data_IF_583861340935
#
_entry.id   IF_583861340935
#
_cell.length_a   1.000
_cell.length_b   1.000
_cell.length_c   1.000
_cell.angle_alpha   90.00
_cell.angle_beta   90.00
_cell.angle_gamma   90.00
#
_symmetry.space_group_name_H-M   'P 1'
#
loop_
_entity.id
_entity.type
_entity.pdbx_description
1 polymer ?
#
# COMPACT_ATOMS: atom_id res chain seq x y z
N UNK A 1 -10.76 14.20 -9.95
CA UNK A 1 -9.90 13.08 -9.27
C UNK A 1 -10.94 12.20 -9.88
N UNK A 2 -10.19 10.84 -11.06
CA UNK A 2 -11.73 10.44 -11.10
C UNK A 2 -11.17 8.59 -10.50
N UNK A 3 -11.77 7.54 -10.78
CA UNK A 3 -11.64 6.21 -9.90
C UNK A 3 -10.38 5.85 -10.74
N UNK A 4 -10.64 6.01 -11.99
CA UNK A 4 -8.96 5.42 -12.46
C UNK A 4 -7.18 6.24 -11.80
N UNK A 5 -7.69 7.58 -11.50
CA UNK A 5 -6.59 8.33 -10.94
C UNK A 5 -6.30 7.32 -9.58
N UNK A 6 -7.30 6.76 -8.96
CA UNK A 6 -7.40 6.15 -7.90
C UNK A 6 -7.09 4.15 -8.18
N UNK A 7 -6.72 4.24 -9.29
CA UNK A 7 -6.31 2.48 -9.34
C UNK A 7 -7.80 2.04 -9.81
N UNK A 8 -8.95 2.25 -10.31
CA UNK A 8 -9.84 1.38 -10.87
C UNK A 8 -9.75 1.22 -11.72
N UNK A 9 -10.11 -0.26 -12.02
CA UNK A 9 -9.83 -0.86 -13.61
C UNK A 9 -11.13 -1.94 -13.91
N UNK A 10 -10.70 -2.49 -15.05
CA UNK A 10 -12.08 -3.04 -15.68
C UNK A 10 -12.46 -4.59 -14.85
N UNK A 11 -11.20 -5.01 -14.35
CA UNK A 11 -11.28 -6.28 -13.29
C UNK A 11 -12.28 -5.79 -12.14
N UNK A 12 -12.29 -4.77 -11.34
CA UNK A 12 -12.93 -4.19 -10.35
C UNK A 12 -14.56 -3.92 -11.04
N UNK A 13 -14.89 -3.36 -11.97
CA UNK A 13 -16.28 -3.05 -12.60
C UNK A 13 -16.80 -4.38 -12.66
N UNK A 14 -16.15 -5.29 -13.38
CA UNK A 14 -16.39 -6.68 -13.92
C UNK A 14 -16.72 -7.51 -12.01
N UNK A 15 -16.44 -7.06 -11.68
CA UNK A 15 -16.48 -7.80 -10.10
C UNK A 15 -17.60 -6.90 -9.63
N UNK A 16 -18.24 -5.67 -9.84
CA UNK A 16 -18.94 -5.03 -9.33
C UNK A 16 -20.27 -5.35 -10.08
N UNK A 17 -20.47 -5.57 -11.06
CA UNK A 17 -21.14 -6.62 -12.20
C UNK A 17 -21.80 -7.53 -11.74
N UNK A 18 -20.65 -8.64 -11.54
CA UNK A 18 -21.17 -9.86 -11.45
C UNK A 18 -22.00 -10.14 -9.63
N UNK A 19 -21.29 -9.25 -9.02
CA UNK A 19 -22.45 -9.46 -7.62
C UNK A 19 -23.26 -8.29 -7.30
N UNK A 20 -23.76 -8.00 -8.46
CA UNK A 20 -25.30 -7.07 -8.64
C UNK A 20 -25.18 -5.60 -7.88
N UNK A 21 -23.85 -5.24 -7.97
CA UNK A 21 -23.68 -4.09 -7.18
C UNK A 21 -23.77 -2.46 -8.03
N UNK A 22 -24.11 -3.06 -9.51
CA UNK A 22 -23.70 -1.39 -10.68
C UNK A 22 -24.78 -0.32 -10.18
N UNK A 23 -25.57 -0.51 -9.22
CA UNK A 23 -26.75 0.48 -8.86
C UNK A 23 -26.21 0.84 -7.79
N UNK A 24 -24.78 1.04 -6.76
CA UNK A 24 -24.14 1.24 -6.00
C UNK A 24 -23.26 2.46 -6.32
N UNK A 25 -22.74 3.58 -5.44
CA UNK A 25 -21.32 3.84 -5.98
C UNK A 25 -20.00 3.01 -5.14
N UNK A 26 -19.54 3.65 -6.02
CA UNK A 26 -17.85 2.74 -6.04
C UNK A 26 -17.24 3.63 -5.11
N UNK A 27 -15.88 3.65 -4.64
CA UNK A 27 -14.95 4.15 -3.86
C UNK A 27 -13.78 3.36 -3.27
N UNK A 28 -12.73 4.21 -3.28
CA UNK A 28 -11.59 3.76 -2.35
C UNK A 28 -11.27 4.02 -1.27
N UNK A 29 -11.20 2.92 -0.26
CA UNK A 29 -10.61 3.18 1.40
C UNK A 29 -9.63 3.62 1.29
N UNK A 30 -9.47 5.32 1.40
CA UNK A 30 -8.02 5.94 2.35
C UNK A 30 -7.86 6.20 3.49
N UNK A 31 -8.77 5.57 4.69
CA UNK A 31 -8.17 5.47 6.11
C UNK A 31 -9.24 4.66 6.50
N UNK A 32 -8.87 3.80 7.75
CA UNK A 32 -9.55 3.35 8.44
C UNK A 32 -9.04 3.67 9.97
N UNK A 33 -9.91 3.85 11.37
CA UNK A 33 -10.45 4.18 12.32
C UNK A 33 -11.71 4.06 13.06
N UNK A 34 -10.61 2.85 13.80
CA UNK A 34 -11.73 1.36 14.32
C UNK A 34 -12.75 0.93 13.26
N UNK A 35 -14.02 1.78 13.46
CA UNK A 35 -15.36 0.77 12.63
C UNK A 35 -15.71 2.05 11.38
N UNK A 36 -15.31 3.10 11.19
CA UNK A 36 -15.09 4.47 10.34
C UNK A 36 -14.16 4.41 9.62
N UNK A 37 -14.55 4.12 8.19
CA UNK A 37 -13.82 4.45 6.80
C UNK A 37 -13.45 5.20 6.07
N UNK A 38 -12.51 6.23 5.54
CA UNK A 38 -12.58 7.15 4.79
C UNK A 38 -12.77 6.42 3.54
N UNK A 39 -14.09 7.04 2.38
CA UNK A 39 -13.79 6.13 1.24
C UNK A 39 -13.69 7.37 0.23
N UNK A 40 -12.86 7.48 -0.66
CA UNK A 40 -12.81 8.35 -1.67
C UNK A 40 -13.66 7.69 -2.66
N UNK A 41 -14.52 8.41 -3.49
CA UNK A 41 -15.34 8.38 -4.52
C UNK A 41 -14.84 9.41 -5.67
N UNK A 42 -15.70 8.95 -7.14
CA UNK A 42 -15.93 10.04 -7.73
C UNK A 42 -16.34 11.46 -7.97
N UNK A 43 -17.53 11.41 -6.95
CA UNK A 43 -18.49 12.93 -6.32
C UNK A 43 -17.49 13.69 -4.67
N UNK A 44 -17.18 12.54 -4.02
CA UNK A 44 -15.95 13.11 -2.99
C UNK A 44 -15.55 12.16 -2.33
N UNK A 45 -15.66 12.59 -0.83
CA UNK A 45 -15.26 11.65 -0.02
C UNK A 45 -16.16 11.42 1.42
N UNK A 46 -16.35 10.01 1.75
CA UNK A 46 -17.40 9.75 2.96
C UNK A 46 -16.72 9.08 3.83
N UNK A 47 -17.22 9.44 5.02
CA UNK A 47 -17.13 8.68 6.52
C UNK A 47 -18.40 8.00 6.33
N UNK A 48 -17.50 6.38 5.80
CA UNK A 48 -18.30 4.95 5.82
C UNK A 48 -18.10 4.18 7.01
N UNK A 49 -19.08 3.61 7.03
CA UNK A 49 -19.74 2.33 8.46
C UNK A 49 -19.96 1.18 7.18
N UNK A 50 -19.60 -0.34 8.05
CA UNK A 50 -20.04 -1.21 7.44
C UNK A 50 -21.66 -1.53 7.48
N UNK A 51 -22.39 -2.04 6.65
CA UNK A 51 -23.77 -2.61 7.23
C UNK A 51 -23.72 -3.84 7.64
N UNK A 52 -24.77 -3.57 8.88
CA UNK A 52 -25.02 -4.84 9.76
C UNK A 52 -24.80 -6.05 9.42
N UNK A 53 -25.32 -6.54 7.99
CA UNK A 53 -25.86 -7.99 7.67
C UNK A 53 -23.80 -8.03 7.03
N UNK A 54 -22.81 -7.19 6.64
CA UNK A 54 -21.47 -7.44 6.57
C UNK A 54 -20.57 -7.39 7.70
N UNK A 55 -21.34 -6.70 8.70
CA UNK A 55 -20.58 -7.17 10.41
C UNK A 55 -20.97 -8.40 10.85
N UNK A 56 -22.61 -9.17 10.72
CA UNK A 56 -22.75 -10.44 10.69
C UNK A 56 -22.39 -11.45 9.90
N UNK A 57 -22.04 -11.36 8.98
CA UNK A 57 -21.43 -12.38 8.01
C UNK A 57 -19.67 -12.71 8.32
N UNK A 58 -19.34 -11.30 8.42
CA UNK A 58 -17.67 -11.64 8.87
C UNK A 58 -16.77 -12.71 9.47
N UNK A 59 -15.86 -13.60 9.24
CA UNK A 59 -15.75 -14.60 10.30
C UNK A 59 -14.55 -14.42 10.53
N UNK A 60 -13.95 -13.11 10.07
CA UNK A 60 -12.32 -12.95 10.29
C UNK A 60 -12.30 -11.30 10.17
N UNK A 61 -11.55 -10.43 10.52
CA UNK A 61 -10.80 -8.99 10.61
C UNK A 61 -11.07 -8.67 8.95
N UNK A 62 -9.96 -9.91 8.26
CA UNK A 62 -9.90 -9.67 6.84
C UNK A 62 -11.21 -9.97 6.06
N UNK A 63 -12.36 -10.03 6.26
CA UNK A 63 -14.14 -9.90 5.94
C UNK A 63 -14.31 -7.91 5.61
N UNK A 64 -13.60 -7.28 6.56
CA UNK A 64 -14.13 -6.23 6.66
C UNK A 64 -12.92 -5.78 5.69
N UNK A 65 -13.35 -3.88 5.57
CA UNK A 65 -12.67 -3.27 4.19
C UNK A 65 -11.05 -2.88 5.34
N UNK A 66 -9.98 -2.52 4.10
CA UNK A 66 -9.15 -2.39 4.96
C UNK A 66 -8.06 -1.16 3.86
N UNK A 67 -7.23 -0.21 4.49
CA UNK A 67 -6.99 0.97 3.41
C UNK A 67 -6.09 0.18 2.13
N UNK A 68 -6.98 0.98 1.15
CA UNK A 68 -6.96 0.83 -0.38
C UNK A 68 -7.90 -0.60 -1.12
N UNK A 69 -8.88 -1.11 0.13
CA UNK A 69 -9.71 -1.89 -1.02
C UNK A 69 -10.72 -1.08 -1.43
N UNK A 70 -11.31 -1.79 -2.31
CA UNK A 70 -12.52 -0.94 -3.53
C UNK A 70 -13.63 -1.38 -3.02
N UNK A 71 -15.12 -0.91 -2.41
CA UNK A 71 -15.90 -0.82 -1.80
C UNK A 71 -17.14 -0.37 -2.42
N UNK A 72 -18.17 -0.50 -2.49
CA UNK A 72 -19.51 -0.46 -3.20
C UNK A 72 -20.18 -0.03 -1.76
N UNK A 73 -20.90 1.34 -1.74
CA UNK A 73 -21.52 1.35 -1.01
C UNK A 73 -22.63 2.69 -1.36
N UNK A 74 -23.80 2.99 -0.35
CA UNK A 74 -24.62 3.87 -0.36
C UNK A 74 -24.45 5.07 0.44
N UNK A 75 -24.67 6.35 -0.12
CA UNK A 75 -24.36 7.65 0.43
C UNK A 75 -25.98 7.90 1.34
N UNK A 76 -26.03 8.02 2.36
CA UNK A 76 -27.24 8.58 2.96
C UNK A 76 -27.36 9.92 3.73
N UNK A 77 -26.35 10.65 3.80
CA UNK A 77 -25.86 11.49 4.07
C UNK A 77 -25.14 12.61 2.97
N UNK A 78 -24.75 14.09 3.31
CA UNK A 78 -23.83 14.67 2.66
C UNK A 78 -22.41 14.05 2.47
N UNK A 79 -22.24 13.98 3.68
CA UNK A 79 -20.42 13.01 4.00
C UNK A 79 -20.52 11.84 4.49
N UNK A 80 -22.01 11.09 4.35
CA UNK A 80 -22.02 9.84 5.29
C UNK A 80 -22.40 8.83 4.44
N UNK A 81 -21.65 7.61 4.09
CA UNK A 81 -22.19 6.33 3.56
C UNK A 81 -22.20 5.03 4.30
N UNK A 82 -23.06 4.29 3.72
CA UNK A 82 -22.91 2.64 4.24
C UNK A 82 -22.15 2.03 3.42
N UNK A 83 -21.01 0.81 3.98
CA UNK A 83 -20.29 -0.12 3.07
C UNK A 83 -20.94 -1.25 2.60
N UNK A 84 -21.53 -1.83 1.72
CA UNK A 84 -22.25 -2.71 1.45
C UNK A 84 -21.20 -3.93 1.12
N UNK A 85 -20.15 -3.90 0.73
CA UNK A 85 -19.94 -4.95 0.16
C UNK A 85 -17.79 -4.78 -0.33
N UNK A 86 -17.23 -5.50 0.57
CA UNK A 86 -15.40 -5.21 -0.15
C UNK A 86 -15.62 -5.89 -1.61
N UNK A 87 -15.28 -5.44 -2.73
CA UNK A 87 -14.92 -5.99 -3.71
C UNK A 87 -13.41 -6.27 -4.06
N UNK A 88 -12.83 -7.48 -4.89
CA UNK A 88 -11.87 -8.50 -4.42
C UNK A 88 -10.90 -7.78 -4.71
N UNK A 89 -10.36 -8.18 -4.00
CA UNK A 89 -8.29 -7.33 -3.35
C UNK A 89 -7.40 -8.68 -4.47
N UNK A 90 -6.70 -7.49 -5.35
CA UNK A 90 -5.69 -7.52 -6.23
C UNK A 90 -4.37 -7.88 -5.51
N UNK A 91 -3.72 -7.64 -4.70
CA UNK A 91 -3.11 -7.49 -3.60
C UNK A 91 -3.35 -7.26 -2.15
N UNK A 92 -2.50 -8.58 -1.04
CA UNK A 92 -2.61 -8.36 0.00
C UNK A 92 -1.02 -8.00 1.13
N UNK A 93 -1.09 -7.05 1.48
CA UNK A 93 -0.31 -7.17 2.82
C UNK A 93 -0.30 -7.19 4.01
N UNK A 94 0.35 -8.02 4.80
CA UNK A 94 -0.16 -8.69 5.74
C UNK A 94 1.42 -8.42 6.63
N UNK A 95 1.05 -8.47 8.21
CA UNK A 95 2.06 -8.78 8.79
C UNK A 95 1.67 -9.67 10.11
N UNK A 96 2.20 -10.37 10.78
CA UNK A 96 2.24 -11.33 11.93
C UNK A 96 1.75 -10.59 13.40
N UNK A 97 0.42 -10.46 13.99
CA UNK A 97 0.09 -9.60 14.74
C UNK A 97 0.90 -10.34 15.69
N UNK A 98 1.61 -9.23 17.08
CA UNK A 98 2.63 -8.93 17.86
C UNK A 98 1.37 -9.68 19.11
N UNK A 99 1.71 -10.64 19.94
CA UNK A 99 1.36 -11.53 20.94
C UNK A 99 0.08 -12.65 20.77
N UNK A 100 -0.31 -13.12 19.56
CA UNK A 100 -0.82 -14.29 18.60
C UNK A 100 -0.36 -15.02 17.78
N UNK A 101 0.22 -16.15 17.79
CA UNK A 101 0.71 -16.98 16.95
C UNK A 101 -0.38 -17.57 16.14
N UNK A 102 -0.14 -16.81 14.53
CA UNK A 102 -0.96 -17.30 13.49
C UNK A 102 -2.06 -16.17 13.28
N UNK A 103 -2.29 -15.00 13.51
CA UNK A 103 -2.75 -13.81 13.28
C UNK A 103 -2.20 -13.07 12.68
N UNK A 104 -3.13 -13.18 11.08
CA UNK A 104 -2.24 -12.13 10.79
C UNK A 104 -3.34 -10.69 10.27
N UNK A 105 -2.79 -9.79 10.59
CA UNK A 105 -3.48 -8.32 10.37
C UNK A 105 -2.61 -7.73 9.03
N UNK A 106 -4.17 -7.49 8.64
CA UNK A 106 -3.45 -6.72 6.70
C UNK A 106 -3.46 -5.45 7.74
N UNK A 107 -2.24 -4.70 6.54
CA UNK A 107 -1.85 -3.15 6.54
C UNK A 107 -2.68 -2.84 5.47
N UNK A 108 -2.67 -3.32 4.49
CA UNK A 108 -3.02 -2.43 2.82
C UNK A 108 -3.49 -3.34 2.54
N UNK A 109 -4.03 -2.97 1.01
CA UNK A 109 -4.35 -4.09 -0.15
C UNK A 109 -4.33 -3.09 -1.27
N UNK A 110 -4.33 -3.77 -2.51
CA UNK A 110 -4.69 -3.25 -3.83
C UNK A 110 -3.41 -2.53 -4.05
N UNK A 111 -2.08 -2.88 -3.77
CA UNK A 111 -0.92 -2.04 -3.95
C UNK A 111 -0.34 -2.59 -5.15
N UNK A 112 0.19 -1.93 -6.15
CA UNK A 112 1.08 -1.90 -7.06
C UNK A 112 2.61 -2.06 -6.74
N UNK A 113 3.18 -1.13 -5.64
CA UNK A 113 4.69 -1.24 -5.63
C UNK A 113 4.83 -0.74 -4.41
N UNK A 114 5.94 -1.37 -3.81
CA UNK A 114 6.38 -1.08 -2.38
C UNK A 114 7.94 -0.56 -2.66
N UNK A 115 8.02 0.60 -2.36
CA UNK A 115 9.75 1.05 -1.66
C UNK A 115 9.98 0.33 -0.66
N UNK A 116 10.85 -0.31 -0.47
CA UNK A 116 11.45 -0.82 0.62
C UNK A 116 12.69 -0.08 1.35
N UNK A 117 12.69 1.19 2.18
CA UNK A 117 13.50 2.41 2.70
C UNK A 117 14.50 1.67 3.90
N UNK A 118 16.05 1.88 3.53
CA UNK A 118 16.74 1.58 4.58
C UNK A 118 17.71 2.60 4.66
N UNK A 119 18.15 3.07 5.68
CA UNK A 119 19.07 4.09 6.22
C UNK A 119 20.45 3.43 5.55
N UNK A 120 21.66 4.40 5.40
CA UNK A 120 22.89 4.07 4.90
C UNK A 120 23.10 3.99 6.32
N UNK A 121 23.25 4.27 7.16
CA UNK A 121 23.36 4.51 9.00
C UNK A 121 24.12 3.03 9.62
N UNK A 122 23.80 3.32 10.66
CA UNK A 122 24.31 1.97 11.81
C UNK A 122 22.87 1.01 11.08
N UNK A 123 21.70 1.31 11.06
CA UNK A 123 20.52 0.44 10.90
C UNK A 123 20.54 -0.05 9.96
N UNK A 124 21.66 0.05 8.45
CA UNK A 124 21.53 -0.67 7.28
C UNK A 124 21.71 -2.27 7.62
N UNK A 125 20.67 -3.12 6.92
CA UNK A 125 20.46 -4.23 7.56
C UNK A 125 20.08 -5.17 6.57
N UNK A 126 20.92 -5.80 5.67
CA UNK A 126 20.76 -6.22 4.46
C UNK A 126 19.38 -7.77 5.03
N UNK A 127 19.85 -8.69 5.67
CA UNK A 127 18.70 -9.36 6.56
C UNK A 127 17.15 -9.21 6.45
N UNK A 128 17.35 -7.70 6.57
CA UNK A 128 16.23 -7.11 6.80
C UNK A 128 15.62 -6.64 5.41
N UNK A 129 16.50 -6.45 4.90
CA UNK A 129 15.98 -5.99 2.97
C UNK A 129 15.04 -7.20 2.59
N UNK A 130 16.18 -8.47 2.50
CA UNK A 130 15.36 -9.62 2.32
C UNK A 130 14.36 -10.08 2.76
N UNK A 131 14.06 -9.72 4.01
CA UNK A 131 12.81 -10.26 4.20
C UNK A 131 11.55 -8.91 3.88
N UNK A 132 11.89 -8.32 3.46
CA UNK A 132 11.15 -7.09 3.15
C UNK A 132 10.61 -7.29 1.81
N UNK A 133 11.50 -7.77 0.86
CA UNK A 133 11.43 -8.23 -0.51
C UNK A 133 10.83 -9.56 -0.57
N UNK A 134 11.28 -10.32 0.54
CA UNK A 134 10.41 -11.66 0.52
C UNK A 134 8.58 -11.60 0.52
N UNK A 135 8.33 -10.24 1.48
CA UNK A 135 6.84 -10.25 1.87
C UNK A 135 6.21 -9.42 0.58
N UNK A 136 6.69 -8.81 -0.67
CA UNK A 136 6.58 -8.19 -1.52
C UNK A 136 6.34 -9.34 -2.70
N UNK A 137 7.02 -10.47 -3.12
CA UNK A 137 7.26 -11.14 -3.44
C UNK A 137 5.76 -12.15 -2.99
N UNK A 138 5.57 -12.15 -1.34
CA UNK A 138 4.63 -13.23 -1.71
C UNK A 138 3.24 -12.32 -1.54
N UNK A 139 3.08 -11.13 -1.81
CA UNK A 139 2.08 -10.40 -1.95
C UNK A 139 1.76 -9.84 -3.18
N UNK A 140 2.62 -9.96 -4.43
CA UNK A 140 2.92 -10.01 -5.72
C UNK A 140 2.91 -8.50 -5.93
N UNK A 141 3.59 -7.42 -4.87
CA UNK A 141 3.70 -6.29 -5.36
C UNK A 141 4.95 -5.95 -5.66
N UNK A 142 5.21 -5.36 -6.56
CA UNK A 142 6.33 -4.59 -7.36
C UNK A 142 7.29 -4.31 -6.33
N UNK A 143 8.70 -4.56 -5.60
CA UNK A 143 9.70 -3.77 -5.03
C UNK A 143 10.44 -2.83 -5.70
N UNK A 144 10.80 -1.84 -4.90
CA UNK A 144 11.85 -0.79 -4.93
C UNK A 144 12.94 -0.65 -4.19
N UNK A 145 14.09 -0.62 -4.03
CA UNK A 145 14.80 -0.81 -2.83
C UNK A 145 15.34 0.94 -2.81
N UNK A 146 15.13 1.89 -1.75
CA UNK A 146 15.51 3.00 -1.52
C UNK A 146 16.65 3.03 -0.73
N UNK A 147 17.52 3.75 -0.75
CA UNK A 147 18.63 3.73 0.18
C UNK A 147 18.92 5.46 0.24
N UNK A 148 18.26 5.79 1.98
CA UNK A 148 17.91 6.80 2.09
C UNK A 148 19.78 7.49 3.44
N UNK A 149 19.03 8.60 3.41
CA UNK A 149 20.34 9.14 3.92
C UNK A 149 21.66 9.47 3.49
N UNK A 150 21.45 8.81 2.31
CA UNK A 150 22.98 8.90 1.60
C UNK A 150 24.27 9.99 1.44
N UNK A 151 23.73 10.96 2.28
CA UNK A 151 24.36 12.55 2.87
C UNK A 151 25.56 12.04 3.92
N UNK A 152 25.24 11.15 4.83
CA UNK A 152 25.76 10.46 5.58
C UNK A 152 26.66 9.78 5.25
N UNK A 153 27.43 9.19 3.42
CA UNK A 153 28.46 8.57 3.08
C UNK A 153 29.03 9.18 2.08
N UNK A 154 30.27 9.01 1.73
CA UNK A 154 31.14 9.72 0.12
C UNK A 154 30.25 9.01 -1.24
N UNK A 155 30.19 9.69 -2.40
CA UNK A 155 29.67 9.89 -3.36
C UNK A 155 30.51 8.39 -3.86
N UNK A 156 31.68 7.55 -3.60
CA UNK A 156 32.04 6.21 -4.17
C UNK A 156 31.51 5.11 -2.76
N UNK A 157 31.33 5.62 -1.81
CA UNK A 157 30.70 4.41 -0.93
C UNK A 157 29.58 4.03 -1.04
N UNK A 158 28.92 5.37 -1.56
CA UNK A 158 26.79 5.23 -2.02
C UNK A 158 26.89 4.25 -3.17
N UNK A 159 27.94 4.75 -4.33
CA UNK A 159 28.42 3.90 -5.16
C UNK A 159 28.52 2.36 -5.27
N UNK A 160 29.69 2.25 -4.21
CA UNK A 160 29.79 0.81 -3.65
C UNK A 160 28.85 0.10 -3.15
N UNK A 161 27.76 0.54 -2.38
CA UNK A 161 26.73 -0.15 -1.65
C UNK A 161 25.73 -0.64 -2.85
N UNK A 162 25.50 0.81 -3.71
CA UNK A 162 24.45 0.67 -4.54
C UNK A 162 24.68 -1.03 -5.52
N UNK A 163 26.56 -0.80 -6.14
CA UNK A 163 26.63 -1.91 -6.59
C UNK A 163 26.53 -3.42 -5.84
N UNK A 164 26.44 -3.30 -4.94
CA UNK A 164 26.87 -4.47 -3.78
C UNK A 164 25.61 -5.01 -3.71
N UNK A 165 24.53 -4.16 -3.41
CA UNK A 165 22.97 -4.50 -3.62
C UNK A 165 22.50 -5.05 -4.74
N UNK A 166 23.05 -4.52 -5.83
CA UNK A 166 22.46 -4.69 -6.72
C UNK A 166 22.43 -6.08 -7.18
N UNK A 167 24.06 -6.47 -7.23
CA UNK A 167 24.60 -7.44 -7.52
C UNK A 167 24.01 -8.92 -6.93
N UNK A 168 23.36 -8.67 -5.51
CA UNK A 168 22.76 -9.53 -4.65
C UNK A 168 21.06 -9.73 -5.31
N UNK A 169 20.78 -8.68 -5.64
CA UNK A 169 19.18 -8.62 -6.06
C UNK A 169 18.91 -7.68 -7.38
N UNK A 170 19.51 -8.71 -8.63
CA UNK A 170 19.63 -8.41 -9.69
C UNK A 170 17.83 -8.00 -11.04
N UNK A 171 17.15 -8.24 -10.09
CA UNK A 171 15.77 -7.37 -10.90
C UNK A 171 14.66 -6.53 -10.15
N UNK A 172 16.01 -6.10 -9.04
CA UNK A 172 15.23 -5.04 -8.29
C UNK A 172 15.91 -3.60 -8.20
N UNK A 173 15.11 -2.39 -8.63
CA UNK A 173 15.98 -1.24 -8.73
C UNK A 173 16.42 -1.11 -7.32
N UNK A 174 17.87 -0.37 -7.69
CA UNK A 174 18.29 0.43 -6.12
C UNK A 174 18.23 1.78 -6.23
N UNK A 175 17.46 2.51 -5.43
CA UNK A 175 17.69 3.85 -5.71
C UNK A 175 18.66 4.82 -4.50
N UNK A 176 19.63 5.26 -4.59
CA UNK A 176 20.04 6.47 -3.31
C UNK A 176 19.49 7.50 -3.77
N UNK A 177 19.27 7.98 -2.09
CA UNK A 177 18.54 9.26 -1.71
C UNK A 177 18.79 9.32 -1.03
N UNK A 178 19.01 11.44 -0.63
CA UNK A 178 18.95 12.03 0.76
C UNK A 178 17.96 12.85 0.98
N UNK A 179 17.11 12.92 1.65
CA UNK A 179 16.03 13.62 1.88
C UNK A 179 16.53 15.00 2.69
N UNK A 180 17.56 15.06 3.06
CA UNK A 180 18.47 16.60 3.75
C UNK A 180 18.40 17.25 2.00
N UNK A 181 19.24 16.62 0.57
CA UNK A 181 19.52 17.51 -0.23
C UNK A 181 18.76 17.77 -0.97
N UNK A 182 17.70 16.56 -1.12
CA UNK A 182 16.95 16.35 -2.17
C UNK A 182 17.68 15.52 -3.45
N UNK A 183 18.60 14.55 -3.05
CA UNK A 183 19.57 14.11 -4.27
C UNK A 183 18.74 12.72 -4.48
N UNK A 184 18.28 12.30 -5.60
CA UNK A 184 17.75 10.94 -5.79
C UNK A 184 16.34 11.45 -5.88
N UNK A 185 15.59 12.14 -5.08
CA UNK A 185 14.01 12.34 -4.84
C UNK A 185 13.56 12.25 -6.45
N UNK A 186 13.67 12.91 -7.62
CA UNK A 186 13.20 12.84 -8.80
C UNK A 186 13.49 11.44 -8.98
N UNK A 187 14.27 10.49 -9.41
CA UNK A 187 14.32 9.25 -9.62
C UNK A 187 13.46 8.30 -8.77
N UNK A 188 13.08 8.67 -7.42
CA UNK A 188 11.81 7.85 -6.90
C UNK A 188 10.84 8.33 -7.35
N UNK A 189 10.44 9.48 -7.73
CA UNK A 189 9.34 9.79 -8.16
C UNK A 189 8.39 9.74 -9.71
N UNK A 190 9.50 9.52 -10.47
CA UNK A 190 9.42 8.77 -12.05
C UNK A 190 8.92 7.25 -11.82
N UNK A 191 9.25 6.62 -11.00
CA UNK A 191 8.66 5.63 -10.97
C UNK A 191 7.14 5.38 -10.36
N UNK A 192 6.42 6.33 -9.43
CA UNK A 192 4.86 6.54 -9.51
C UNK A 192 4.53 7.02 -10.51
N UNK A 193 3.93 6.10 -10.83
CA UNK A 193 2.72 6.26 -12.24
C UNK A 193 1.30 6.40 -12.17
N UNK A 194 0.55 7.29 -12.27
CA UNK A 194 -1.03 7.68 -12.18
C UNK A 194 -1.79 6.40 -12.38
N UNK A 195 -2.87 6.14 -11.47
CA UNK A 195 -3.38 4.83 -11.00
C UNK A 195 -2.75 3.93 -10.65
N UNK A 196 -1.47 3.58 -10.15
CA UNK A 196 -1.24 3.19 -8.80
C UNK A 196 -1.16 3.31 -7.30
N UNK A 197 -1.00 2.23 -7.19
CA UNK A 197 -1.01 2.31 -5.25
C UNK A 197 0.70 1.84 -5.04
N UNK A 198 1.43 3.17 -3.98
CA UNK A 198 2.48 2.59 -3.54
C UNK A 198 2.57 2.49 -1.64
N UNK A 199 3.17 1.42 -1.09
CA UNK A 199 3.50 1.78 0.08
C UNK A 199 4.86 2.15 0.49
N UNK A 200 5.39 2.62 1.69
CA UNK A 200 6.68 2.63 1.90
C UNK A 200 6.81 1.66 3.14
N UNK A 201 7.93 0.75 2.89
CA UNK A 201 8.46 -0.35 4.12
C UNK A 201 9.88 0.48 4.83
N UNK A 202 9.91 -0.17 5.91
CA UNK A 202 11.27 0.43 6.16
C UNK A 202 10.90 0.83 7.90
N UNK A 203 12.10 0.08 8.75
CA UNK A 203 11.92 0.77 9.95
C UNK A 203 12.02 1.97 10.62
N UNK A 204 11.56 2.10 11.90
CA UNK A 204 11.59 3.47 12.50
C UNK A 204 12.60 4.44 12.40
N UNK A 205 12.13 5.45 11.98
CA UNK A 205 13.56 6.35 11.54
C UNK A 205 14.77 6.33 10.48
N UNK A 206 13.98 5.70 9.57
CA UNK A 206 14.68 5.27 8.28
C UNK A 206 14.50 6.20 7.24
N UNK A 207 13.53 7.44 7.44
CA UNK A 207 13.48 8.48 6.47
C UNK A 207 12.37 8.40 5.27
N UNK A 208 11.02 7.51 5.83
CA UNK A 208 9.85 6.93 5.14
C UNK A 208 9.44 8.21 4.98
#
# INVERSE_FOLDING_TARGET
MTLEDLGYSPAIEEARQAQGLAGMAVGRVAAEHKERYLVKTAEGEYEAEVIGQLRYSAQSRADFPAVGDWVALLPYDEEKALIHAVLPRKTILERQAVGKQGEKQLIATNLDGAFIVQAVDRDFNLNRLERYLALCHAAKIKPFIVLSKTDLLGEAEVTTLTADIQARVKTVAVLPLSNTTGAGVDAVRDLIEPGQTYCLLGSSGVGK
#
